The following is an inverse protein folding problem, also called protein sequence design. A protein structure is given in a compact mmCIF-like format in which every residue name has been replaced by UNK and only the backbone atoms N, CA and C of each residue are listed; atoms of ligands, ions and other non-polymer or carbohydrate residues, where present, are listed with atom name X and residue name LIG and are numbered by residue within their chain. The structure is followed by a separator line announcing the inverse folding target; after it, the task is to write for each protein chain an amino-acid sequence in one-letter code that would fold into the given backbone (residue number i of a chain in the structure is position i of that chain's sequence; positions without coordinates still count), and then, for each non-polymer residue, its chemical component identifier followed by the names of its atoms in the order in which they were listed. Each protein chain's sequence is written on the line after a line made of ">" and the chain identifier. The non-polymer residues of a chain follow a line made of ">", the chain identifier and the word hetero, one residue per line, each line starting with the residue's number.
data_IF_875371597792
#
_entry.id   IF_875371597792
#
_cell.length_a   1.000
_cell.length_b   1.000
_cell.length_c   1.000
_cell.angle_alpha   90.00
_cell.angle_beta   90.00
_cell.angle_gamma   90.00
#
_symmetry.space_group_name_H-M   'P 1'
#
loop_
_entity.id
_entity.type
_entity.pdbx_description
1 polymer ?
#
# COMPACT_ATOMS: atom_id res chain seq x y z
N UNK A 1 -4.37 -20.03 -14.98
CA UNK A 1 -4.44 -19.33 -14.11
C UNK A 1 -5.99 -18.08 -14.11
N UNK A 2 -6.89 -18.62 -13.09
CA UNK A 2 -8.16 -17.69 -13.43
C UNK A 2 -8.06 -15.77 -13.33
N UNK A 3 -9.22 -15.08 -12.80
CA UNK A 3 -8.87 -13.78 -12.31
C UNK A 3 -8.75 -14.11 -10.60
N UNK A 4 -8.38 -13.02 -10.34
CA UNK A 4 -7.80 -13.39 -8.68
C UNK A 4 -8.29 -11.55 -8.02
N UNK A 5 -8.84 -11.96 -7.26
CA UNK A 5 -9.40 -10.57 -6.51
C UNK A 5 -8.78 -10.70 -5.18
N UNK A 6 -7.65 -9.80 -4.98
CA UNK A 6 -7.60 -8.97 -3.37
C UNK A 6 -8.69 -8.14 -2.62
N UNK A 7 -8.80 -8.95 -1.05
CA UNK A 7 -9.48 -7.69 -0.44
C UNK A 7 -8.96 -7.36 0.55
N UNK A 8 -8.34 -5.91 0.72
CA UNK A 8 -7.90 -5.20 2.02
C UNK A 8 -8.68 -4.85 3.27
N UNK A 9 -9.05 -5.77 4.35
CA UNK A 9 -9.79 -5.13 4.99
C UNK A 9 -9.21 -4.62 6.43
N UNK A 10 -9.06 -3.38 6.54
CA UNK A 10 -8.01 -2.35 7.26
C UNK A 10 -9.03 -2.49 8.66
N UNK A 11 -10.35 -2.32 8.79
CA UNK A 11 -10.98 -2.84 10.06
C UNK A 11 -10.68 -4.50 10.78
N UNK A 12 -10.39 -5.10 9.82
CA UNK A 12 -10.14 -6.56 10.39
C UNK A 12 -8.67 -6.55 10.80
N UNK A 13 -8.05 -6.14 9.79
CA UNK A 13 -5.92 -6.50 9.89
C UNK A 13 -5.55 -7.24 9.01
N UNK A 14 -6.73 -7.40 8.16
CA UNK A 14 -6.35 -8.68 7.40
C UNK A 14 -5.86 -8.38 5.72
N UNK A 15 -5.52 -9.15 4.70
CA UNK A 15 -5.53 -9.43 3.39
C UNK A 15 -6.48 -10.85 2.94
N UNK A 16 -7.22 -10.37 2.19
CA UNK A 16 -8.20 -11.82 1.43
C UNK A 16 -7.45 -12.10 0.13
N UNK A 17 -6.63 -12.90 -0.32
CA UNK A 17 -6.59 -13.34 -1.87
C UNK A 17 -7.54 -14.16 -2.21
N UNK A 18 -8.44 -14.43 -3.24
CA UNK A 18 -9.11 -15.19 -3.76
C UNK A 18 -8.71 -15.28 -5.30
N UNK A 19 -8.57 -16.60 -6.11
CA UNK A 19 -8.58 -17.19 -6.98
C UNK A 19 -9.73 -17.72 -7.59
N UNK A 20 -10.25 -17.39 -8.78
CA UNK A 20 -11.81 -17.54 -9.58
C UNK A 20 -11.79 -19.50 -9.22
N UNK A 21 -10.63 -20.09 -9.90
CA UNK A 21 -10.62 -21.42 -9.68
C UNK A 21 -9.88 -22.24 -8.46
N UNK A 22 -10.02 -21.44 -7.22
CA UNK A 22 -9.98 -22.07 -6.21
C UNK A 22 -11.27 -22.15 -5.35
N UNK A 23 -11.12 -23.12 -4.89
CA UNK A 23 -11.81 -23.59 -3.27
C UNK A 23 -11.18 -22.85 -1.90
N UNK A 24 -10.39 -22.10 -2.36
CA UNK A 24 -9.44 -21.63 -0.73
C UNK A 24 -9.37 -20.55 -1.40
N UNK A 25 -9.39 -19.64 -0.24
CA UNK A 25 -8.90 -17.68 0.11
C UNK A 25 -7.91 -18.21 1.18
N UNK A 26 -6.71 -17.29 0.57
CA UNK A 26 -6.02 -16.90 1.68
C UNK A 26 -5.88 -15.93 2.37
N UNK A 27 -5.60 -16.16 3.85
CA UNK A 27 -5.59 -14.79 4.49
C UNK A 27 -4.61 -14.21 5.21
N UNK A 28 -4.13 -13.11 5.16
CA UNK A 28 -2.52 -12.80 5.82
C UNK A 28 -2.64 -11.43 5.95
N UNK A 29 -2.37 -11.61 8.02
CA UNK A 29 -2.08 -10.50 8.54
C UNK A 29 -1.75 -9.35 7.88
N UNK A 30 -2.16 -8.15 8.02
CA UNK A 30 -1.47 -6.76 7.75
C UNK A 30 -0.40 -6.70 8.70
N UNK A 31 -0.06 -6.86 9.82
CA UNK A 31 0.84 -6.82 11.06
C UNK A 31 2.10 -7.44 10.71
N UNK A 32 2.16 -8.27 10.00
CA UNK A 32 3.74 -9.26 9.58
C UNK A 32 4.54 -7.87 8.62
N UNK A 33 5.75 -7.67 9.67
CA UNK A 33 6.48 -7.21 9.13
C UNK A 33 7.95 -7.62 9.41
N UNK A 34 8.90 -8.52 8.17
CA UNK A 34 9.97 -8.75 8.10
C UNK A 34 10.94 -7.50 7.46
N UNK A 35 10.39 -6.26 7.08
CA UNK A 35 11.75 -5.12 6.83
C UNK A 35 12.07 -4.65 7.76
N UNK A 36 13.07 -3.50 7.72
CA UNK A 36 14.09 -2.67 8.22
C UNK A 36 13.28 -1.22 7.79
N UNK A 37 12.85 -0.53 8.39
CA UNK A 37 12.93 1.53 8.10
C UNK A 37 14.24 1.69 8.17
N UNK A 38 14.70 2.23 7.17
CA UNK A 38 15.66 3.27 6.95
C UNK A 38 15.52 4.29 7.50
N UNK A 39 14.74 5.08 6.47
CA UNK A 39 14.39 6.83 6.53
C UNK A 39 12.81 6.74 6.34
N UNK A 40 12.39 7.81 7.53
CA UNK A 40 10.85 8.27 7.03
C UNK A 40 10.70 9.92 7.66
N UNK A 41 10.14 10.78 6.22
CA UNK A 41 10.25 12.11 6.46
C UNK A 41 9.35 12.67 5.71
N UNK A 42 8.71 13.67 6.07
CA UNK A 42 8.10 14.32 5.68
C UNK A 42 8.63 15.71 4.89
N UNK A 43 8.18 16.29 3.84
CA UNK A 43 9.39 17.31 3.19
C UNK A 43 8.20 18.33 2.13
N UNK A 44 8.16 19.58 3.00
CA UNK A 44 6.94 20.56 2.49
C UNK A 44 7.68 21.33 1.71
N UNK A 45 8.92 21.58 1.46
CA UNK A 45 9.47 22.91 1.30
C UNK A 45 10.07 22.18 -0.18
N UNK A 46 9.72 21.46 -0.59
CA UNK A 46 10.19 21.18 -1.68
C UNK A 46 8.76 20.53 -2.47
N UNK A 47 8.22 21.33 -3.32
CA UNK A 47 7.13 20.91 -3.67
C UNK A 47 6.69 20.28 -5.26
N UNK A 48 5.74 19.42 -5.69
CA UNK A 48 6.38 18.97 -7.14
C UNK A 48 4.62 19.16 -8.06
N UNK A 49 4.46 19.85 -8.89
CA UNK A 49 3.21 19.50 -9.55
C UNK A 49 2.72 18.22 -10.11
N UNK A 50 1.28 17.26 -9.24
CA UNK A 50 1.18 16.42 -9.46
C UNK A 50 -0.45 16.23 -10.00
N UNK A 51 -0.77 15.85 -11.10
CA UNK A 51 -2.04 16.17 -11.54
C UNK A 51 -2.62 17.23 -11.24
N UNK A 52 -2.22 18.67 -11.60
CA UNK A 52 -2.58 20.15 -11.70
C UNK A 52 -2.05 20.37 -10.00
N UNK A 53 -1.87 19.49 -8.81
CA UNK A 53 -1.94 19.52 -7.55
C UNK A 53 -0.43 20.30 -7.55
N UNK A 54 -0.31 20.82 -6.37
CA UNK A 54 1.01 20.75 -5.26
C UNK A 54 1.16 20.20 -4.76
N UNK A 55 1.78 19.20 -4.38
CA UNK A 55 2.16 18.11 -3.45
C UNK A 55 3.27 18.29 -2.79
N UNK A 56 3.24 17.91 -1.58
CA UNK A 56 4.46 17.35 -0.66
C UNK A 56 4.55 16.16 -0.66
N UNK A 57 5.58 15.82 -0.22
CA UNK A 57 6.21 14.29 -0.56
C UNK A 57 6.95 13.44 1.52
N UNK A 58 6.43 12.16 1.54
CA UNK A 58 6.73 11.78 2.59
C UNK A 58 7.86 10.65 2.05
N UNK A 59 9.63 10.81 2.27
CA UNK A 59 10.97 9.86 2.03
C UNK A 59 10.65 8.94 2.78
N UNK A 60 9.83 7.63 2.31
CA UNK A 60 10.27 6.08 3.07
C UNK A 60 10.83 5.40 1.94
N UNK A 61 11.98 4.85 2.86
CA UNK A 61 13.04 3.65 2.59
C UNK A 61 13.41 3.22 3.73
N UNK A 62 13.08 1.54 2.95
CA UNK A 62 13.48 0.41 3.84
C UNK A 62 14.52 -0.90 2.95
N UNK A 63 14.90 -1.47 3.90
CA UNK A 63 15.29 -2.56 3.39
C UNK A 63 14.68 -3.46 3.49
N UNK A 64 14.17 -4.90 2.81
CA UNK A 64 13.59 -6.35 3.41
C UNK A 64 14.22 -7.16 3.64
N UNK A 65 13.57 -7.90 4.48
CA UNK A 65 14.08 -8.80 5.69
C UNK A 65 13.90 -10.13 5.23
N UNK A 66 13.48 -10.09 3.62
CA UNK A 66 13.15 -11.34 3.07
C UNK A 66 14.77 -11.77 2.42
N UNK A 67 14.63 -12.81 2.52
CA UNK A 67 16.33 -13.68 1.97
C UNK A 67 16.29 -13.88 0.76
N UNK A 68 15.04 -14.29 -0.22
CA UNK A 68 14.57 -14.47 -1.06
C UNK A 68 13.94 -13.37 -1.77
N UNK A 69 14.03 -11.99 -1.72
CA UNK A 69 13.58 -10.95 -2.47
C UNK A 69 14.91 -10.73 -3.36
N UNK A 70 14.06 -10.25 -4.39
CA UNK A 70 14.69 -9.73 -5.77
C UNK A 70 15.83 -8.33 -5.54
N UNK A 71 14.84 -7.40 -5.19
CA UNK A 71 15.91 -6.18 -4.07
C UNK A 71 16.01 -6.18 -2.76
N UNK A 72 17.36 -5.46 -2.05
CA UNK A 72 17.08 -5.41 -1.06
C UNK A 72 16.94 -4.41 -0.26
N UNK A 73 17.27 -3.13 -0.94
CA UNK A 73 16.99 -1.20 -0.90
C UNK A 73 15.74 -0.76 -1.55
N UNK A 74 14.36 -0.81 -0.89
CA UNK A 74 13.89 0.76 -1.79
C UNK A 74 14.12 1.93 -1.02
N UNK A 75 14.40 3.00 -2.15
CA UNK A 75 14.61 4.48 -1.62
C UNK A 75 12.90 4.68 -2.19
N UNK A 76 11.83 5.71 -1.12
CA UNK A 76 10.71 6.15 -1.88
C UNK A 76 10.36 7.66 -1.86
N UNK A 77 9.80 8.41 -2.90
CA UNK A 77 9.44 9.22 -2.60
C UNK A 77 7.99 9.26 -2.83
N UNK A 78 6.92 9.75 -2.05
CA UNK A 78 5.19 9.27 -2.05
C UNK A 78 4.61 10.71 -1.93
N UNK A 79 4.67 10.95 -3.47
CA UNK A 79 3.79 12.61 -2.95
C UNK A 79 1.98 12.63 -3.09
N UNK A 80 1.90 14.10 -1.95
CA UNK A 80 0.65 13.63 -1.75
C UNK A 80 -0.08 14.78 -1.55
N UNK A 81 -1.40 15.17 -1.48
CA UNK A 81 -1.78 16.14 -1.42
C UNK A 81 -3.19 16.29 -0.54
N UNK A 82 -3.21 16.85 0.49
CA UNK A 82 -3.95 16.96 1.67
C UNK A 82 -5.37 17.48 1.41
N UNK A 83 -5.73 17.47 -0.25
CA UNK A 83 -7.34 17.12 -0.88
C UNK A 83 -7.70 15.79 -0.80
N UNK A 84 -6.66 14.93 -0.68
CA UNK A 84 -7.17 13.17 -1.20
C UNK A 84 -6.99 12.68 0.43
N UNK A 85 -7.66 12.77 1.20
CA UNK A 85 -7.56 12.75 3.16
C UNK A 85 -7.66 10.80 3.12
N UNK A 86 -6.97 10.21 3.44
CA UNK A 86 -7.31 9.30 4.61
C UNK A 86 -7.62 9.37 5.76
N UNK A 87 -7.75 8.11 6.61
CA UNK A 87 -8.43 7.60 7.77
C UNK A 87 -7.44 7.03 8.32
N UNK A 88 -6.20 7.95 8.78
CA UNK A 88 -4.92 7.34 9.63
C UNK A 88 -5.30 6.16 10.64
N UNK A 89 -6.30 6.65 11.50
CA UNK A 89 -6.59 5.11 12.68
C UNK A 89 -7.46 3.69 11.99
N UNK A 90 -7.55 3.68 10.63
CA UNK A 90 -7.99 2.49 9.76
C UNK A 90 -6.71 1.98 9.62
N UNK A 91 -5.49 2.25 9.01
CA UNK A 91 -4.26 1.59 8.83
C UNK A 91 -3.26 1.48 10.01
N UNK A 92 -3.50 1.59 11.21
CA UNK A 92 -2.76 1.03 12.35
C UNK A 92 -2.26 -0.15 12.10
N UNK A 93 -2.35 -0.91 11.37
CA UNK A 93 -2.53 -2.65 11.54
C UNK A 93 -1.61 -3.15 10.37
N UNK A 94 -1.97 -1.62 9.72
CA UNK A 94 -1.26 -1.77 7.83
C UNK A 94 0.32 -1.86 7.71
N UNK A 95 0.93 -3.05 8.63
CA UNK A 95 3.05 -2.66 8.62
C UNK A 95 3.79 -3.09 7.44
N UNK A 96 3.23 -3.72 6.43
CA UNK A 96 3.67 -3.92 5.47
C UNK A 96 3.77 -2.97 4.46
N UNK A 97 5.72 -2.53 4.11
CA UNK A 97 5.58 -2.00 3.54
C UNK A 97 5.94 -0.13 4.37
N UNK A 98 5.70 -0.57 5.68
CA UNK A 98 5.54 0.74 6.68
C UNK A 98 4.77 1.38 6.23
N UNK A 99 3.38 1.19 5.42
CA UNK A 99 2.45 2.30 5.03
C UNK A 99 1.60 2.52 6.35
N UNK A 100 1.46 2.20 7.27
CA UNK A 100 0.59 2.74 8.19
C UNK A 100 1.62 3.78 8.76
N UNK A 101 2.97 3.40 8.71
CA UNK A 101 3.58 5.01 8.80
C UNK A 101 3.43 6.35 7.97
N UNK A 102 3.31 6.14 6.82
CA UNK A 102 3.36 6.74 5.65
C UNK A 102 2.32 7.83 6.10
N UNK A 103 0.78 6.76 6.03
CA UNK A 103 -0.38 7.26 6.01
C UNK A 103 -0.28 8.21 7.74
N UNK A 104 -0.12 7.90 8.66
CA UNK A 104 0.43 8.46 9.70
C UNK A 104 1.07 10.18 9.23
N UNK A 105 2.12 10.01 8.49
CA UNK A 105 2.45 11.37 8.31
C UNK A 105 2.01 12.22 7.27
N UNK A 106 1.18 11.51 5.97
CA UNK A 106 1.04 11.99 5.09
C UNK A 106 -0.20 12.41 5.40
N UNK A 107 -1.10 11.97 6.16
CA UNK A 107 -2.78 11.63 6.64
C UNK A 107 -3.91 11.89 5.19
N UNK A 108 -3.01 11.26 4.22
CA UNK A 108 -3.53 11.40 2.83
C UNK A 108 -3.05 10.11 1.36
N UNK A 109 -3.48 9.66 0.38
CA UNK A 109 -3.43 8.50 -0.42
C UNK A 109 -2.24 9.67 -1.15
N UNK A 110 -0.87 8.65 -1.87
CA UNK A 110 0.03 9.28 -2.50
C UNK A 110 -0.57 8.89 -3.65
N UNK A 111 -0.42 10.43 -4.57
CA UNK A 111 -0.77 10.27 -5.94
C UNK A 111 0.28 10.49 -7.01
N UNK A 112 1.24 10.47 -6.65
CA UNK A 112 2.49 9.46 -7.13
C UNK A 112 3.44 9.32 -6.42
N UNK A 113 4.31 8.26 -6.95
CA UNK A 113 5.44 7.43 -6.41
C UNK A 113 6.77 7.12 -7.28
N UNK A 114 7.60 7.73 -6.55
CA UNK A 114 9.20 6.99 -7.27
C UNK A 114 9.69 6.49 -5.99
N UNK A 115 10.32 5.11 -6.78
CA UNK A 115 10.64 4.56 -6.22
C UNK A 115 11.85 4.17 -6.93
N UNK A 116 12.96 3.87 -6.21
CA UNK A 116 14.56 3.37 -6.48
C UNK A 116 14.23 2.17 -6.07
N UNK A 117 14.35 0.78 -6.52
CA UNK A 117 14.91 -0.34 -6.70
C UNK A 117 16.07 -0.83 -6.50
N UNK A 118 17.63 -0.58 -5.45
CA UNK A 118 18.79 -0.18 -5.46
C UNK A 118 19.63 -0.92 -5.84
N UNK A 119 19.92 -0.78 -7.26
CA UNK A 119 21.02 -1.66 -8.15
C UNK A 119 20.22 -2.19 -9.53
N UNK A 120 19.31 -1.71 -9.52
CA UNK A 120 18.20 -3.00 -10.18
C UNK A 120 17.55 -1.78 -11.26
N UNK A 121 16.21 -0.91 -10.99
CA UNK A 121 16.03 0.20 -11.47
C UNK A 121 14.71 0.89 -10.43
N UNK A 122 14.71 2.26 -11.64
CA UNK A 122 14.05 3.08 -11.05
C UNK A 122 12.43 3.21 -11.37
N UNK A 123 11.35 2.76 -10.21
CA UNK A 123 9.77 3.14 -11.19
C UNK A 123 8.99 4.80 -10.86
N UNK A 124 8.27 4.97 -11.66
CA UNK A 124 7.44 6.39 -11.41
C UNK A 124 5.86 5.81 -11.62
N UNK A 125 5.22 6.10 -10.75
CA UNK A 125 3.76 6.04 -10.84
C UNK A 125 3.21 6.96 -10.63
N UNK A 126 2.29 7.18 -10.87
CA UNK A 126 0.86 8.07 -10.43
C UNK A 126 -0.16 8.28 -10.96
N UNK A 127 -1.16 9.10 -10.73
CA UNK A 127 -2.73 9.29 -10.76
C UNK A 127 -2.94 9.88 -12.12
N UNK A 128 -3.70 9.43 -12.92
CA UNK A 128 -3.71 10.12 -14.38
C UNK A 128 -5.04 10.38 -14.25
N UNK A 129 -6.59 9.64 -13.84
CA UNK A 129 -7.28 10.55 -12.97
C UNK A 129 -7.70 10.03 -12.16
N UNK A 130 -9.01 10.46 -11.43
CA UNK A 130 -9.15 10.46 -10.24
C UNK A 130 -10.83 10.63 -10.26
N UNK A 131 -11.42 9.60 -9.81
CA UNK A 131 -13.28 9.63 -9.75
C UNK A 131 -13.62 9.02 -8.78
N UNK A 132 -14.85 9.87 -8.56
CA UNK A 132 -15.57 10.04 -6.94
C UNK A 132 -16.32 9.37 -7.35
N UNK A 133 -16.51 7.91 -6.68
CA UNK A 133 -17.52 6.74 -7.27
C UNK A 133 -18.24 6.14 -5.61
N UNK A 134 -19.52 5.93 -5.49
CA UNK A 134 -20.04 5.00 -4.58
C UNK A 134 -19.66 3.54 -4.86
N UNK A 135 -19.06 3.32 -3.72
CA UNK A 135 -18.42 1.77 -3.89
C UNK A 135 -19.47 0.55 -3.12
N UNK A 136 -20.06 -0.30 -3.48
CA UNK A 136 -21.24 -1.13 -3.21
C UNK A 136 -20.28 -2.22 -2.38
N UNK A 137 -20.38 -2.45 -0.27
CA UNK A 137 -20.00 -3.07 0.62
C UNK A 137 -19.72 -4.84 -0.27
N UNK A 138 -21.15 -5.09 -1.02
CA UNK A 138 -21.14 -6.57 -1.94
C UNK A 138 -18.99 -6.92 -2.49
N UNK A 139 -18.56 -5.75 -3.19
CA UNK A 139 -17.29 -5.60 -3.14
C UNK A 139 -16.44 -6.70 -2.43
N UNK A 140 -16.78 -6.37 -0.73
CA UNK A 140 -15.80 -7.04 0.41
C UNK A 140 -16.57 -7.95 0.84
N UNK A 141 -17.42 -8.47 0.18
CA UNK A 141 -18.05 -10.05 0.51
C UNK A 141 -17.08 -10.99 0.41
N UNK A 142 -17.08 -12.00 1.32
CA UNK A 142 -15.87 -13.10 1.09
C UNK A 142 -16.63 -14.24 1.08
N UNK A 143 -16.51 -15.13 0.13
CA UNK A 143 -17.24 -16.02 0.07
C UNK A 143 -17.10 -17.27 1.06
N UNK A 144 -18.48 -17.69 1.38
CA UNK A 144 -18.23 -18.36 3.04
C UNK A 144 -18.10 -19.51 2.41
N UNK A 145 -18.17 -20.10 0.49
CA UNK A 145 -18.33 -21.60 0.72
C UNK A 145 -16.82 -22.23 0.32
N UNK A 146 -15.69 -21.02 0.58
CA UNK A 146 -14.70 -21.03 0.08
C UNK A 146 -13.74 -21.49 1.69
N UNK A 147 -12.99 -22.34 1.58
CA UNK A 147 -12.14 -22.77 2.37
C UNK A 147 -11.10 -21.37 3.18
N UNK A 148 -10.65 -21.13 4.14
CA UNK A 148 -9.95 -20.13 4.37
C UNK A 148 -8.39 -20.52 4.89
N UNK A 149 -7.43 -20.26 4.53
CA UNK A 149 -6.66 -20.79 4.83
C UNK A 149 -5.72 -19.25 5.22
N UNK A 150 -5.19 -19.47 6.58
CA UNK A 150 -3.97 -18.53 6.89
C UNK A 150 -2.79 -18.77 7.05
N UNK A 151 -2.16 -17.54 6.15
CA UNK A 151 -1.08 -17.22 5.82
C UNK A 151 -0.02 -16.89 6.33
N UNK A 152 1.11 -17.69 7.13
CA UNK A 152 2.44 -16.57 7.75
C UNK A 152 2.95 -15.80 7.09
#
# INVERSE_FOLDING_TARGET
>A
MGAMKSIIRLDEGFSYLLYENSDTIYKSSLEIINDKLLNLKIVTNDKKEVFGEMCDYVILDYKTGDPNAFFKVVRGKHYFNPKYRLNSKMYKDYKSGFWNQYVNEANAISIRNEHEYEGLFKSVSYATDIIEQEISDEIFVIDSDKFIKVVD
#
